data_IF_092924339486
#
_entry.id   IF_092924339486
#
_cell.length_a   1.000
_cell.length_b   1.000
_cell.length_c   1.000
_cell.angle_alpha   90.00
_cell.angle_beta   90.00
_cell.angle_gamma   90.00
#
_symmetry.space_group_name_H-M   'P 1'
#
loop_
_entity.id
_entity.type
_entity.pdbx_description
1 polymer ?
#
# COMPACT_ATOMS: atom_id res chain seq x y z
N UNK A 1 -22.10 32.66 6.02
CA UNK A 1 -21.72 32.72 5.16
C UNK A 1 -22.17 30.46 5.08
N UNK A 2 -22.81 30.31 4.08
CA UNK A 2 -22.81 28.33 4.55
C UNK A 2 -21.81 28.10 3.92
N UNK A 3 -21.50 26.77 4.88
CA UNK A 3 -20.18 26.04 4.52
C UNK A 3 -20.97 24.72 3.61
N UNK A 4 -21.47 24.96 2.48
CA UNK A 4 -21.97 23.34 1.74
C UNK A 4 -20.55 22.32 1.24
N UNK A 5 -20.13 21.22 2.41
CA UNK A 5 -19.66 20.41 1.45
C UNK A 5 -20.21 19.96 0.50
N UNK A 6 -19.54 19.54 -0.70
CA UNK A 6 -19.98 18.75 -1.75
C UNK A 6 -20.02 17.19 -1.11
N UNK A 7 -20.82 16.37 -1.28
CA UNK A 7 -21.11 15.06 -0.96
C UNK A 7 -20.00 14.29 -1.21
N UNK A 8 -18.97 13.11 -0.59
CA UNK A 8 -18.40 12.58 -1.00
C UNK A 8 -19.06 11.14 -1.87
N UNK A 9 -18.08 10.97 -3.24
CA UNK A 9 -18.46 9.89 -3.95
C UNK A 9 -18.46 8.25 -3.34
N UNK A 10 -19.38 7.90 -3.62
CA UNK A 10 -19.30 6.28 -3.04
C UNK A 10 -17.85 5.36 -3.72
N UNK A 11 -17.10 5.22 -2.32
CA UNK A 11 -15.44 4.75 -2.10
C UNK A 11 -16.35 3.21 -3.21
N UNK A 12 -15.13 2.80 -4.02
CA UNK A 12 -15.74 1.64 -5.06
C UNK A 12 -15.29 0.48 -4.17
N UNK A 13 -15.89 -0.78 -4.22
CA UNK A 13 -15.46 -1.78 -3.76
C UNK A 13 -14.23 -2.22 -3.36
N UNK A 14 -13.61 -2.36 -2.39
CA UNK A 14 -12.11 -3.17 -2.62
C UNK A 14 -12.48 -4.38 -3.28
N UNK A 15 -11.87 -4.41 -3.68
CA UNK A 15 -11.44 -5.64 -4.62
C UNK A 15 -10.72 -6.83 -3.25
N UNK A 16 -11.26 -7.81 -3.01
CA UNK A 16 -10.32 -8.61 -1.89
C UNK A 16 -9.68 -9.58 -2.87
N UNK A 17 -8.62 -8.46 -3.84
CA UNK A 17 -8.41 -9.42 -5.22
C UNK A 17 -7.15 -8.38 -5.45
N UNK A 18 -6.03 -9.22 -4.74
CA UNK A 18 -4.67 -9.33 -5.58
C UNK A 18 -3.94 -7.70 -4.45
N UNK A 19 -3.71 -8.34 -3.05
CA UNK A 19 -2.59 -7.96 -2.41
C UNK A 19 -1.40 -8.41 -3.45
N UNK A 20 -0.99 -6.97 -4.57
CA UNK A 20 0.23 -7.31 -4.96
C UNK A 20 1.56 -8.32 -5.00
N UNK A 21 1.88 -9.42 -5.19
CA UNK A 21 2.80 -9.83 -4.40
C UNK A 21 4.09 -9.27 -4.50
N UNK A 22 4.47 -8.73 -3.47
CA UNK A 22 5.31 -7.37 -3.37
C UNK A 22 6.29 -8.77 -2.51
N UNK A 23 7.68 -8.77 -3.28
CA UNK A 23 8.62 -9.27 -2.57
C UNK A 23 9.11 -9.38 -1.56
N UNK A 24 8.81 -10.17 -0.59
CA UNK A 24 9.05 -10.59 0.88
C UNK A 24 9.67 -11.72 0.96
N UNK A 25 11.31 -11.22 2.62
CA UNK A 25 11.78 -12.67 2.73
C UNK A 25 11.94 -12.39 4.42
N UNK A 26 11.94 -13.91 4.92
CA UNK A 26 11.94 -13.97 5.90
C UNK A 26 13.29 -13.82 6.44
N UNK A 27 13.64 -12.57 7.77
CA UNK A 27 14.33 -12.59 8.52
C UNK A 27 14.28 -12.55 10.24
N UNK A 28 14.94 -13.48 10.80
CA UNK A 28 15.35 -13.58 12.32
C UNK A 28 13.61 -13.70 12.45
N UNK A 29 12.58 -14.90 11.70
CA UNK A 29 11.03 -15.24 11.67
C UNK A 29 10.29 -13.70 11.78
N UNK A 30 10.25 -12.73 10.85
CA UNK A 30 9.98 -11.93 10.67
C UNK A 30 9.89 -11.24 9.25
N UNK A 31 8.50 -10.92 8.65
CA UNK A 31 8.63 -10.87 6.92
C UNK A 31 8.92 -9.64 6.77
N UNK A 32 10.06 -9.58 6.04
CA UNK A 32 10.24 -8.32 5.65
C UNK A 32 10.66 -7.93 4.28
N UNK A 33 10.96 -6.88 3.65
CA UNK A 33 10.93 -6.35 2.24
C UNK A 33 11.98 -7.02 1.65
N UNK A 34 11.92 -7.59 0.42
CA UNK A 34 13.12 -8.26 0.00
C UNK A 34 13.86 -7.04 -1.17
N UNK A 35 15.02 -6.83 -0.36
CA UNK A 35 15.97 -5.41 -0.79
C UNK A 35 16.79 -6.07 -1.97
N UNK A 36 16.80 -7.06 -2.51
CA UNK A 36 17.12 -7.89 -3.42
C UNK A 36 16.28 -7.93 -5.05
N UNK A 37 14.91 -7.90 -4.92
CA UNK A 37 14.23 -8.34 -5.64
C UNK A 37 14.40 -7.31 -6.32
N UNK A 38 14.22 -7.08 -8.01
CA UNK A 38 14.25 -6.24 -8.63
C UNK A 38 13.30 -5.07 -8.48
N UNK A 39 13.71 -3.87 -8.31
CA UNK A 39 12.70 -3.13 -8.28
C UNK A 39 12.07 -2.44 -9.22
N UNK A 40 12.29 -3.37 -10.50
CA UNK A 40 11.42 -3.17 -11.38
C UNK A 40 9.96 -4.05 -11.57
N UNK A 41 9.97 -4.70 -10.63
CA UNK A 41 8.48 -5.43 -9.76
C UNK A 41 8.01 -4.85 -9.08
N UNK A 42 8.71 -3.89 -8.68
CA UNK A 42 7.46 -2.77 -7.31
C UNK A 42 6.95 -1.99 -8.43
N UNK A 43 5.77 -1.64 -7.99
CA UNK A 43 4.71 -0.39 -8.33
C UNK A 43 5.73 0.48 -7.60
N UNK A 44 5.95 1.29 -7.98
CA UNK A 44 6.03 2.77 -7.62
C UNK A 44 5.14 3.79 -6.57
N UNK A 45 3.69 3.07 -7.12
CA UNK A 45 2.53 3.51 -6.86
C UNK A 45 1.98 2.30 -5.15
N UNK A 46 2.53 1.47 -5.35
CA UNK A 46 2.14 0.66 -4.17
C UNK A 46 3.38 0.82 -3.47
N UNK A 47 4.66 1.20 -3.51
CA UNK A 47 5.94 1.57 -2.38
C UNK A 47 5.37 2.60 -1.72
N UNK A 48 5.16 3.80 -2.43
CA UNK A 48 4.28 5.34 -1.65
C UNK A 48 2.83 4.72 -1.03
N UNK A 49 2.32 4.00 -0.83
CA UNK A 49 1.42 3.87 -0.43
C UNK A 49 1.83 2.77 0.90
N UNK A 50 2.96 1.84 1.09
CA UNK A 50 3.41 1.29 2.18
C UNK A 50 3.89 2.18 2.76
N UNK A 51 4.91 3.23 2.49
CA UNK A 51 5.35 3.70 3.15
C UNK A 51 4.69 5.25 4.51
N UNK A 52 3.81 5.12 3.58
CA UNK A 52 2.56 6.18 4.14
C UNK A 52 1.88 4.76 5.30
N UNK A 53 1.84 3.69 5.45
CA UNK A 53 1.45 2.71 6.28
C UNK A 53 2.48 2.65 7.89
N UNK A 54 3.99 2.50 7.30
CA UNK A 54 4.87 1.90 8.32
C UNK A 54 5.16 4.06 9.50
N UNK A 55 4.50 4.32 9.48
CA UNK A 55 4.25 6.32 10.34
C UNK A 55 3.65 5.76 11.31
N UNK A 56 3.37 4.51 11.74
CA UNK A 56 1.84 4.31 12.80
C UNK A 56 2.13 4.02 14.40
N UNK A 57 3.43 4.02 14.43
CA UNK A 57 3.91 3.16 15.82
C UNK A 57 4.94 4.08 16.88
#
# INVERSE_FOLDING_TARGET
MSNTTPPIPPLPPIADGDAEDVPTREVDGEEVLDEDADDAQIDSAEADRAAVVGDDD
#
